data_IF_994415057322
#
_entry.id   IF_994415057322
#
_cell.length_a   1.000
_cell.length_b   1.000
_cell.length_c   1.000
_cell.angle_alpha   90.00
_cell.angle_beta   90.00
_cell.angle_gamma   90.00
#
_symmetry.space_group_name_H-M   'P 1'
#
loop_
_entity.id
_entity.type
_entity.pdbx_description
1 polymer ?
#
# COMPACT_ATOMS: atom_id res chain seq x y z
N UNK A 1 -33.90 6.88 -20.27
CA UNK A 1 -32.64 6.19 -21.01
C UNK A 1 -31.35 6.66 -20.13
N UNK A 2 -30.97 5.81 -19.27
CA UNK A 2 -30.06 7.29 -17.98
C UNK A 2 -28.65 5.83 -18.72
N UNK A 3 -27.66 7.19 -19.61
CA UNK A 3 -26.48 6.69 -20.18
C UNK A 3 -25.51 6.81 -18.98
N UNK A 4 -25.84 5.30 -17.94
CA UNK A 4 -24.50 5.37 -17.12
C UNK A 4 -23.42 5.10 -17.73
N UNK A 5 -22.84 6.22 -18.14
CA UNK A 5 -21.19 6.44 -18.44
C UNK A 5 -20.21 5.50 -16.95
N UNK A 6 -20.33 4.60 -17.12
CA UNK A 6 -18.89 3.68 -16.39
C UNK A 6 -17.77 4.72 -15.94
N UNK A 7 -17.78 5.92 -15.86
CA UNK A 7 -16.60 6.52 -15.49
C UNK A 7 -15.52 5.68 -14.23
N UNK A 8 -14.83 4.67 -14.24
CA UNK A 8 -14.16 4.23 -13.12
C UNK A 8 -12.65 5.27 -13.34
N UNK A 9 -12.44 6.20 -12.68
CA UNK A 9 -11.60 6.85 -12.28
C UNK A 9 -10.38 6.27 -11.40
N UNK A 10 -8.97 6.05 -12.16
CA UNK A 10 -8.27 5.41 -11.83
C UNK A 10 -6.60 6.36 -11.69
N UNK A 11 -5.93 6.45 -10.68
CA UNK A 11 -5.05 6.75 -10.49
C UNK A 11 -3.76 5.90 -10.33
N UNK A 12 -3.20 5.48 -11.89
CA UNK A 12 -2.02 4.98 -12.21
C UNK A 12 -0.65 5.27 -11.97
N UNK A 13 0.11 4.41 -11.37
CA UNK A 13 1.07 5.08 -10.90
C UNK A 13 2.32 6.48 -11.96
N UNK A 14 1.85 6.16 -13.18
CA UNK A 14 2.67 7.32 -13.60
C UNK A 14 1.74 8.71 -13.87
N UNK A 15 -0.04 8.62 -13.64
CA UNK A 15 -0.42 9.93 -12.96
C UNK A 15 0.33 10.58 -11.74
N UNK A 16 0.47 9.39 -10.98
CA UNK A 16 0.57 9.84 -9.28
C UNK A 16 2.04 10.37 -9.49
N UNK A 17 2.83 9.79 -10.16
CA UNK A 17 4.55 10.96 -10.77
C UNK A 17 4.30 11.60 -11.12
N UNK A 18 3.15 12.18 -12.33
CA UNK A 18 2.98 13.54 -13.19
C UNK A 18 2.33 14.33 -11.93
N UNK A 19 1.25 14.12 -11.05
CA UNK A 19 1.21 14.98 -9.99
C UNK A 19 2.13 15.33 -8.71
N UNK A 20 2.39 14.63 -8.24
CA UNK A 20 3.74 14.66 -7.55
C UNK A 20 4.81 15.86 -7.77
N UNK A 21 4.94 15.62 -9.46
CA UNK A 21 5.77 16.93 -10.05
C UNK A 21 5.24 18.13 -10.32
N UNK A 22 3.93 18.01 -10.97
CA UNK A 22 3.03 19.33 -10.59
C UNK A 22 3.03 20.33 -9.63
N UNK A 23 2.85 19.52 -8.70
CA UNK A 23 2.97 19.73 -6.81
C UNK A 23 3.91 20.47 -6.94
N UNK A 24 5.30 19.61 -6.76
CA UNK A 24 6.34 20.51 -6.41
C UNK A 24 6.74 21.65 -7.53
N UNK A 25 6.10 21.79 -8.68
CA UNK A 25 6.58 23.18 -9.76
C UNK A 25 5.92 24.31 -9.46
N UNK A 26 6.45 25.13 -8.21
CA UNK A 26 6.15 26.40 -8.02
C UNK A 26 5.87 27.78 -9.31
N UNK A 27 6.45 27.50 -10.47
CA UNK A 27 6.14 28.55 -11.48
C UNK A 27 5.30 28.14 -12.49
N UNK A 28 4.57 27.28 -12.49
CA UNK A 28 3.85 26.53 -13.49
C UNK A 28 2.49 26.06 -12.99
N UNK A 29 1.22 26.46 -13.26
CA UNK A 29 0.28 25.66 -12.56
C UNK A 29 -0.39 24.82 -13.78
N UNK A 30 -1.01 23.85 -12.97
CA UNK A 30 -1.21 22.44 -13.54
C UNK A 30 -2.95 22.09 -13.00
N UNK A 31 -3.60 21.49 -14.31
CA UNK A 31 -4.80 21.01 -13.81
C UNK A 31 -4.89 19.58 -14.17
N UNK A 32 -5.82 18.57 -13.12
CA UNK A 32 -6.07 17.26 -13.25
C UNK A 32 -7.33 17.08 -14.70
N UNK A 33 -7.34 16.30 -15.98
CA UNK A 33 -8.30 15.80 -16.72
C UNK A 33 -8.95 14.71 -16.49
N UNK A 34 -9.91 14.38 -15.51
CA UNK A 34 -10.63 13.83 -14.97
C UNK A 34 -11.06 12.85 -16.42
N UNK A 35 -11.00 12.96 -17.66
CA UNK A 35 -11.31 11.93 -18.75
C UNK A 35 -10.10 11.34 -19.03
N UNK A 36 -9.22 11.65 -19.00
CA UNK A 36 -7.75 11.07 -19.60
C UNK A 36 -6.93 10.70 -18.71
N UNK A 37 -7.06 10.77 -17.11
CA UNK A 37 -6.21 11.08 -15.64
C UNK A 37 -4.82 11.24 -15.68
N UNK A 38 -4.95 12.47 -16.90
CA UNK A 38 -3.33 13.12 -16.65
C UNK A 38 -3.12 14.55 -16.18
N UNK A 39 -1.99 14.92 -15.88
CA UNK A 39 -1.74 15.96 -15.45
C UNK A 39 -1.66 16.97 -16.60
N UNK A 40 -1.99 18.13 -16.56
CA UNK A 40 -1.70 19.23 -17.74
C UNK A 40 -1.77 20.05 -17.39
N UNK A 41 -0.78 21.59 -18.26
CA UNK A 41 -0.43 22.55 -17.72
C UNK A 41 -1.73 23.63 -18.10
N UNK A 42 -1.84 24.40 -17.42
CA UNK A 42 -2.97 25.09 -17.36
C UNK A 42 -3.16 26.30 -18.26
N UNK A 43 -2.27 26.56 -18.81
CA UNK A 43 -1.73 27.09 -20.41
C UNK A 43 -2.59 26.48 -21.70
N UNK A 44 -2.29 25.28 -21.56
CA UNK A 44 -2.42 24.04 -22.41
C UNK A 44 -3.99 23.71 -22.16
N UNK A 45 -4.44 23.82 -21.08
CA UNK A 45 -5.88 23.85 -20.91
C UNK A 45 -7.17 24.59 -21.20
N UNK A 46 -6.54 25.37 -21.30
CA UNK A 46 -7.28 27.19 -21.65
C UNK A 46 -7.70 26.91 -23.05
N UNK A 47 -6.82 26.49 -24.25
CA UNK A 47 -7.42 25.91 -25.62
C UNK A 47 -8.36 24.87 -26.06
N UNK A 48 -8.31 23.61 -24.67
CA UNK A 48 -9.28 22.82 -24.28
C UNK A 48 -10.46 23.20 -23.81
N UNK A 49 -10.69 23.94 -22.91
CA UNK A 49 -11.72 24.23 -21.60
C UNK A 49 -12.76 25.01 -22.51
N UNK A 50 -12.68 25.91 -24.04
CA UNK A 50 -13.37 26.75 -24.63
C UNK A 50 -14.35 26.34 -25.07
N UNK A 51 -14.35 24.28 -25.36
CA UNK A 51 -15.10 23.50 -26.65
C UNK A 51 -15.46 22.48 -25.60
N UNK A 52 -15.45 22.02 -23.60
CA UNK A 52 -15.49 21.15 -23.20
C UNK A 52 -16.56 20.97 -22.05
N UNK A 53 -17.07 19.89 -21.41
CA UNK A 53 -17.97 20.20 -20.68
C UNK A 53 -17.60 20.55 -19.51
N UNK A 54 -18.47 21.65 -18.44
CA UNK A 54 -18.26 21.58 -17.06
C UNK A 54 -17.74 20.27 -16.26
N UNK A 55 -16.95 20.27 -15.64
CA UNK A 55 -16.37 19.60 -14.72
C UNK A 55 -15.70 18.76 -15.00
N UNK A 56 -14.51 18.93 -16.03
CA UNK A 56 -13.56 17.97 -16.52
C UNK A 56 -12.33 18.09 -15.87
N UNK A 57 -11.89 19.84 -15.74
CA UNK A 57 -10.54 19.88 -15.37
C UNK A 57 -10.39 20.41 -13.99
N UNK A 58 -9.83 19.59 -12.97
CA UNK A 58 -10.04 19.66 -11.52
C UNK A 58 -8.64 20.53 -11.24
N UNK A 59 -8.24 21.37 -10.22
CA UNK A 59 -7.51 21.94 -9.45
C UNK A 59 -6.56 20.81 -8.65
N UNK A 60 -4.78 20.54 -9.22
CA UNK A 60 -4.30 19.54 -8.21
C UNK A 60 -3.82 20.25 -6.81
N UNK A 61 -3.70 19.12 -5.83
CA UNK A 61 -3.73 20.26 -4.33
C UNK A 61 -2.59 20.92 -4.21
N UNK A 62 -2.62 21.96 -3.35
CA UNK A 62 -1.17 23.02 -3.02
C UNK A 62 -0.14 22.40 -2.37
N UNK A 63 0.90 22.68 -3.15
CA UNK A 63 2.32 21.83 -2.12
C UNK A 63 2.61 23.14 -2.21
N UNK A 64 2.79 24.42 -1.12
CA UNK A 64 3.74 25.68 -1.19
C UNK A 64 5.09 25.40 -0.06
N UNK A 65 5.86 25.88 -0.09
CA UNK A 65 7.05 26.00 0.44
C UNK A 65 6.98 25.62 2.16
N UNK A 66 6.03 26.50 2.77
CA UNK A 66 5.49 25.98 3.92
C UNK A 66 4.91 23.97 4.04
N UNK A 67 4.63 23.81 3.01
CA UNK A 67 4.16 21.83 3.23
C UNK A 67 5.82 21.69 3.16
N UNK A 68 6.32 21.41 2.44
CA UNK A 68 8.10 21.21 1.94
C UNK A 68 8.70 21.24 3.44
N UNK A 69 8.50 22.66 4.18
CA UNK A 69 9.32 22.90 5.33
C UNK A 69 8.82 22.06 6.81
N UNK A 70 7.43 21.73 6.77
CA UNK A 70 6.89 21.02 7.50
C UNK A 70 7.17 19.35 7.46
N UNK A 71 7.79 18.94 6.11
CA UNK A 71 7.63 17.42 6.14
C UNK A 71 9.29 17.74 5.86
N UNK A 72 10.05 18.31 6.02
CA UNK A 72 11.61 18.82 6.55
C UNK A 72 11.96 18.11 7.99
N UNK A 73 11.04 19.29 8.60
CA UNK A 73 10.80 19.55 9.73
C UNK A 73 10.21 17.57 10.71
N UNK A 74 9.57 17.04 10.21
CA UNK A 74 9.01 15.69 10.57
C UNK A 74 10.12 14.82 10.28
N UNK A 75 10.89 14.59 9.05
CA UNK A 75 11.60 13.77 8.65
C UNK A 75 13.05 13.74 9.74
N UNK A 76 13.03 15.61 9.98
CA UNK A 76 14.45 15.50 11.01
C UNK A 76 14.32 15.04 12.35
N UNK A 77 12.95 15.05 12.92
CA UNK A 77 12.25 14.53 13.84
C UNK A 77 12.51 13.04 14.24
N UNK A 78 12.43 12.20 12.80
CA UNK A 78 12.67 10.80 12.69
C UNK A 78 14.08 10.48 13.01
N UNK A 79 15.26 11.44 12.71
CA UNK A 79 16.51 10.89 12.54
C UNK A 79 16.96 10.65 13.70
N UNK A 80 17.50 8.60 13.84
CA UNK A 80 18.41 8.79 15.02
C UNK A 80 19.58 9.40 15.30
N UNK A 81 20.64 9.78 14.00
CA UNK A 81 21.77 9.91 14.24
C UNK A 81 21.67 11.57 14.41
N UNK A 82 22.23 11.98 15.87
CA UNK A 82 21.88 12.84 16.76
C UNK A 82 22.91 14.15 16.67
N UNK A 83 23.80 13.63 15.69
CA UNK A 83 24.45 14.86 15.29
C UNK A 83 23.93 15.57 14.07
N UNK A 84 23.35 14.72 13.45
CA UNK A 84 22.89 14.98 11.98
C UNK A 84 21.78 16.10 12.33
N UNK A 85 20.79 15.35 13.17
CA UNK A 85 19.77 16.00 13.47
C UNK A 85 20.04 17.42 14.46
N UNK A 86 21.07 17.41 14.94
CA UNK A 86 21.17 18.84 15.50
C UNK A 86 21.65 19.59 14.09
N UNK A 87 22.56 19.50 13.59
CA UNK A 87 22.76 20.14 12.28
C UNK A 87 21.66 20.54 11.35
N UNK A 88 20.69 19.85 11.07
CA UNK A 88 19.39 20.23 10.29
C UNK A 88 18.57 20.67 11.42
N UNK A 89 18.30 20.84 12.40
CA UNK A 89 18.00 21.94 13.30
C UNK A 89 18.35 23.61 13.59
N UNK A 90 19.83 23.11 12.91
CA UNK A 90 20.57 24.54 12.95
C UNK A 90 20.10 25.20 11.55
N UNK A 91 20.14 24.34 10.73
CA UNK A 91 20.03 24.60 9.23
C UNK A 91 18.30 25.55 9.41
N UNK A 92 17.26 25.14 9.98
CA UNK A 92 16.04 25.59 9.83
C UNK A 92 15.87 26.78 10.55
N UNK A 93 16.97 27.15 11.79
CA UNK A 93 17.05 27.84 12.48
C UNK A 93 17.64 29.09 11.32
N UNK A 94 18.04 28.95 10.24
CA UNK A 94 18.62 30.30 8.86
C UNK A 94 17.44 30.58 8.48
N UNK A 95 17.43 32.27 8.24
CA UNK A 95 16.63 32.99 7.77
C UNK A 95 16.19 32.53 5.67
N UNK A 96 17.34 32.00 5.35
CA UNK A 96 17.46 31.53 3.88
C UNK A 96 17.97 30.76 3.88
N UNK A 97 17.69 29.99 2.48
CA UNK A 97 18.49 28.85 1.87
C UNK A 97 18.02 27.46 2.33
N UNK A 98 17.15 27.29 3.34
CA UNK A 98 17.02 26.12 4.63
C UNK A 98 16.74 25.07 3.62
N UNK A 99 15.86 24.45 2.13
CA UNK A 99 15.86 23.88 1.75
C UNK A 99 17.18 23.62 0.76
N UNK A 100 18.14 24.03 0.31
CA UNK A 100 19.06 24.18 -0.49
C UNK A 100 20.28 23.22 1.00
N UNK A 101 20.23 23.97 1.93
CA UNK A 101 21.57 23.57 2.85
C UNK A 101 20.96 22.30 3.56
N UNK A 102 19.95 21.96 3.30
CA UNK A 102 18.82 20.75 4.01
C UNK A 102 19.51 19.56 3.02
N UNK A 103 19.04 19.86 1.74
CA UNK A 103 19.71 18.98 1.09
C UNK A 103 20.97 18.55 1.01
N UNK A 104 21.68 19.85 0.97
CA UNK A 104 23.76 19.76 0.97
C UNK A 104 23.85 18.93 2.02
N UNK A 105 23.54 19.32 3.52
CA UNK A 105 24.04 18.43 4.68
C UNK A 105 23.38 16.90 4.50
N UNK A 106 22.29 16.24 3.98
CA UNK A 106 22.26 15.20 3.65
C UNK A 106 23.20 14.57 2.61
N UNK A 107 24.01 14.96 1.56
CA UNK A 107 25.16 14.21 0.30
C UNK A 107 25.67 13.42 1.76
N UNK A 108 26.45 13.80 2.71
CA UNK A 108 27.37 13.51 3.55
C UNK A 108 26.45 12.44 3.95
N UNK A 109 25.44 11.50 3.85
CA UNK A 109 24.79 10.57 4.58
C UNK A 109 24.09 10.12 3.03
N UNK A 110 24.28 9.07 2.41
CA UNK A 110 23.51 8.58 1.23
C UNK A 110 22.41 8.18 1.44
N UNK A 111 22.36 6.98 2.62
CA UNK A 111 21.16 6.56 3.36
C UNK A 111 20.08 7.20 3.45
N UNK A 112 20.67 7.99 4.28
CA UNK A 112 19.51 9.43 4.83
C UNK A 112 18.87 10.11 3.73
N UNK A 113 19.27 10.52 2.84
CA UNK A 113 19.07 11.74 1.47
C UNK A 113 18.05 10.44 0.65
N UNK A 114 18.66 9.14 0.79
CA UNK A 114 17.49 7.86 -0.10
C UNK A 114 16.02 8.11 0.71
N UNK A 115 16.74 8.27 1.94
CA UNK A 115 14.83 8.04 2.81
C UNK A 115 14.59 9.38 2.86
N UNK A 116 15.22 10.26 2.56
CA UNK A 116 14.40 11.17 2.55
C UNK A 116 13.22 11.60 1.04
N UNK A 117 13.73 11.41 0.63
CA UNK A 117 13.16 11.92 -1.08
C UNK A 117 12.40 10.10 -0.98
N UNK A 118 12.24 9.38 -0.16
CA UNK A 118 11.17 8.38 -0.44
C UNK A 118 10.27 9.03 0.77
N UNK A 119 10.34 9.23 1.83
CA UNK A 119 9.76 10.05 2.74
C UNK A 119 8.36 10.74 2.45
N UNK A 120 9.51 12.22 1.62
CA UNK A 120 8.34 13.05 0.75
C UNK A 120 7.73 12.51 -0.11
N UNK A 121 8.15 11.82 -0.76
CA UNK A 121 7.35 11.01 -1.87
C UNK A 121 6.22 10.27 -1.09
N UNK A 122 6.45 9.77 0.16
CA UNK A 122 5.16 9.34 0.69
C UNK A 122 4.01 10.89 1.36
N UNK A 123 4.16 11.49 1.67
CA UNK A 123 3.92 12.59 2.41
C UNK A 123 3.13 13.79 1.40
N UNK A 124 3.86 13.60 -0.12
CA UNK A 124 3.26 13.95 -1.47
C UNK A 124 1.71 13.39 -1.93
N UNK A 125 1.94 11.67 -1.54
CA UNK A 125 0.84 10.68 -1.80
C UNK A 125 -0.08 10.88 -1.67
N UNK A 126 0.28 10.87 -0.06
CA UNK A 126 -1.27 10.86 1.46
C UNK A 126 -2.12 12.13 1.10
N UNK A 127 -1.50 12.96 0.29
CA UNK A 127 -2.01 14.45 0.05
C UNK A 127 -2.69 14.44 -1.52
N UNK A 128 -2.30 13.42 -2.64
CA UNK A 128 -2.62 13.30 -3.42
C UNK A 128 -4.54 12.35 -3.16
N UNK A 129 -3.98 11.25 -2.40
CA UNK A 129 -5.09 10.61 -1.96
C UNK A 129 -5.91 10.83 -1.50
N UNK A 130 -5.77 11.82 -0.50
CA UNK A 130 -7.15 12.15 -0.18
C UNK A 130 -7.92 13.32 -0.51
N UNK A 131 -6.69 13.79 -1.69
CA UNK A 131 -7.54 14.92 -2.51
C UNK A 131 -8.42 14.31 -3.59
N UNK A 132 -7.89 13.17 -4.05
CA UNK A 132 -8.82 12.15 -5.16
C UNK A 132 -9.73 11.61 -5.02
N UNK A 133 -9.76 10.82 -3.21
CA UNK A 133 -10.74 10.49 -2.19
C UNK A 133 -11.87 11.38 -2.85
N UNK A 134 -11.77 12.57 -2.01
CA UNK A 134 -12.54 14.01 -2.52
C UNK A 134 -13.64 14.15 -3.57
N UNK A 135 -12.31 14.23 -4.51
CA UNK A 135 -13.11 14.34 -6.21
C UNK A 135 -13.98 12.96 -6.36
N UNK A 136 -13.73 11.65 -5.86
CA UNK A 136 -14.37 10.95 -6.03
C UNK A 136 -15.63 10.53 -5.31
N UNK A 137 -15.66 11.39 -4.12
CA UNK A 137 -16.86 11.56 -3.30
C UNK A 137 -17.89 12.82 -4.31
N UNK A 138 -17.09 13.90 -4.51
CA UNK A 138 -17.81 14.39 -5.34
C UNK A 138 -18.53 14.13 -6.52
N UNK A 139 -17.97 13.51 -7.09
CA UNK A 139 -18.61 12.00 -8.41
C UNK A 139 -19.59 10.87 -7.87
N UNK A 140 -19.56 10.84 -6.92
CA UNK A 140 -20.92 9.81 -5.98
C UNK A 140 -19.85 8.46 -6.39
N UNK A 141 -18.61 8.18 -6.55
CA UNK A 141 -17.60 7.08 -6.04
C UNK A 141 -17.47 6.82 -4.76
N UNK A 142 -17.15 6.11 -4.87
CA UNK A 142 -16.66 4.74 -3.37
C UNK A 142 -15.67 5.48 -3.32
N UNK A 143 -14.56 6.17 -2.05
CA UNK A 143 -13.74 6.26 -1.57
C UNK A 143 -12.50 5.08 -2.25
N UNK A 144 -11.40 5.01 -2.39
CA UNK A 144 -10.42 4.20 -2.89
C UNK A 144 -9.73 4.20 -1.09
N UNK A 145 -9.51 2.64 -0.97
CA UNK A 145 -7.90 2.98 0.35
C UNK A 145 -7.17 2.46 -0.18
N UNK A 146 -6.49 3.89 -0.17
CA UNK A 146 -5.27 3.79 -0.52
C UNK A 146 -4.51 3.20 0.97
N UNK A 147 -3.65 2.08 0.84
CA UNK A 147 -2.69 1.79 1.98
C UNK A 147 -1.35 2.51 1.50
N UNK A 148 -0.65 3.32 2.22
CA UNK A 148 0.53 3.49 1.89
C UNK A 148 1.69 2.47 1.55
N UNK A 149 2.03 2.54 0.04
CA UNK A 149 3.57 1.62 -0.31
C UNK A 149 4.08 2.77 0.89
N UNK A 150 4.78 2.41 2.12
CA UNK A 150 5.96 2.52 2.48
C UNK A 150 7.33 2.39 1.88
N UNK A 151 8.20 3.23 1.64
CA UNK A 151 8.82 2.97 0.78
C UNK A 151 10.09 2.16 1.13
N UNK A 152 9.59 0.61 1.12
CA UNK A 152 10.77 -0.02 1.71
C UNK A 152 12.56 0.42 1.81
N UNK A 153 12.79 0.97 3.45
CA UNK A 153 14.17 -0.01 4.22
C UNK A 153 13.11 -1.05 4.76
N UNK A 154 12.63 -2.09 4.66
CA UNK A 154 12.64 -3.06 6.34
C UNK A 154 14.01 -2.51 7.22
N UNK A 155 14.31 -2.54 8.16
CA UNK A 155 14.88 -2.63 9.28
C UNK A 155 14.70 -3.87 8.83
N UNK A 156 15.32 -5.14 8.13
CA UNK A 156 15.43 -6.67 8.18
C UNK A 156 16.22 -7.00 8.67
N UNK A 157 16.73 -6.33 10.34
CA UNK A 157 17.45 -6.41 11.52
C UNK A 157 15.95 -7.34 12.72
N UNK A 158 14.93 -6.07 12.54
CA UNK A 158 14.03 -6.23 13.69
C UNK A 158 13.11 -7.46 13.19
N UNK A 159 12.38 -7.75 12.03
CA UNK A 159 11.63 -9.12 11.53
C UNK A 159 12.15 -10.39 10.72
N UNK A 160 11.80 -11.42 11.79
CA UNK A 160 12.10 -12.23 11.53
C UNK A 160 11.30 -13.46 10.69
N UNK A 161 11.69 -13.43 9.44
CA UNK A 161 10.81 -14.44 8.37
C UNK A 161 10.91 -16.14 8.84
N UNK A 162 9.85 -16.85 9.59
CA UNK A 162 10.11 -18.03 9.62
C UNK A 162 8.85 -19.03 9.30
N UNK A 163 9.19 -20.52 8.44
CA UNK A 163 8.61 -21.49 7.99
C UNK A 163 8.28 -22.19 8.73
N UNK A 164 7.01 -22.56 8.78
CA UNK A 164 6.60 -23.94 10.17
C UNK A 164 5.77 -24.34 9.75
N UNK A 165 5.17 -26.01 9.65
CA UNK A 165 4.21 -26.59 9.24
C UNK A 165 3.02 -25.68 10.33
N UNK A 166 1.79 -26.03 9.95
CA UNK A 166 0.50 -25.58 10.01
C UNK A 166 0.32 -26.22 11.20
N UNK A 167 0.42 -27.16 11.54
CA UNK A 167 0.04 -28.22 12.76
C UNK A 167 1.36 -27.65 14.01
N UNK A 168 1.69 -26.87 14.00
CA UNK A 168 2.14 -26.33 14.91
C UNK A 168 2.02 -24.88 15.58
N UNK A 169 0.70 -24.10 14.82
CA UNK A 169 0.28 -23.25 15.13
C UNK A 169 -0.88 -23.86 15.88
N UNK A 170 -1.76 -23.07 17.08
CA UNK A 170 -3.04 -23.11 17.57
C UNK A 170 -4.10 -22.86 16.96
N UNK A 171 -5.25 -23.09 16.93
CA UNK A 171 -6.38 -23.28 16.15
C UNK A 171 -7.21 -21.80 16.44
N UNK A 172 -7.11 -21.68 17.93
CA UNK A 172 -7.12 -20.57 18.51
C UNK A 172 -6.15 -19.40 18.29
N UNK A 173 -5.00 -19.00 17.92
CA UNK A 173 -3.71 -18.07 17.59
C UNK A 173 -4.32 -17.87 15.96
N UNK A 174 -4.66 -18.28 15.12
CA UNK A 174 -5.43 -18.41 13.88
C UNK A 174 -6.71 -17.37 13.47
N UNK A 175 -7.43 -17.78 14.66
CA UNK A 175 -8.78 -17.15 14.92
C UNK A 175 -8.52 -15.67 15.37
N UNK A 176 -7.33 -15.67 16.60
CA UNK A 176 -7.38 -14.43 17.11
C UNK A 176 -6.49 -13.58 16.40
N UNK A 177 -5.72 -14.23 15.46
CA UNK A 177 -4.45 -13.22 14.62
C UNK A 177 -5.56 -12.35 13.42
N UNK A 178 -6.20 -13.96 12.56
CA UNK A 178 -7.70 -13.12 11.25
C UNK A 178 -8.62 -11.79 11.71
N UNK A 179 -8.96 -12.08 12.92
CA UNK A 179 -9.37 -10.97 13.82
C UNK A 179 -8.77 -9.71 14.03
N UNK A 180 -7.24 -9.55 14.50
CA UNK A 180 -6.63 -8.49 14.90
C UNK A 180 -6.26 -7.88 13.95
N UNK A 181 -5.85 -8.68 12.63
CA UNK A 181 -5.32 -8.57 11.34
C UNK A 181 -6.63 -7.77 10.07
N UNK A 182 -7.66 -7.93 10.94
CA UNK A 182 -9.29 -7.57 9.58
C UNK A 182 -9.74 -6.18 10.28
N UNK A 183 -8.67 -5.98 11.52
CA UNK A 183 -9.03 -4.12 11.73
C UNK A 183 -9.43 -3.25 10.20
N UNK A 184 -10.45 -2.91 10.30
CA UNK A 184 -10.59 -1.64 9.16
C UNK A 184 -10.42 -1.10 10.36
N UNK A 185 -9.70 0.44 9.70
CA UNK A 185 -9.98 1.82 10.24
C UNK A 185 -11.22 1.62 10.77
N UNK A 186 -11.47 1.82 12.23
CA UNK A 186 -12.82 2.06 12.61
C UNK A 186 -12.77 3.60 12.70
N UNK A 187 -13.80 4.13 11.74
CA UNK A 187 -14.39 5.40 11.92
C UNK A 187 -15.20 4.91 12.57
N UNK A 188 -14.85 5.73 14.00
CA UNK A 188 -16.23 5.87 14.63
C UNK A 188 -17.83 6.23 14.64
N UNK A 189 -17.95 6.46 13.40
CA UNK A 189 -19.19 7.12 12.96
C UNK A 189 -20.33 6.85 12.36
N UNK A 190 -20.14 5.29 11.73
CA UNK A 190 -21.07 4.58 10.89
C UNK A 190 -20.54 2.91 11.16
N UNK A 191 -20.60 2.59 11.92
CA UNK A 191 -21.10 0.59 11.72
C UNK A 191 -22.27 0.29 12.68
N UNK A 192 -22.95 -0.05 12.16
CA UNK A 192 -24.50 -0.93 12.49
C UNK A 192 -23.69 -1.93 13.12
N UNK A 193 -23.93 -2.54 14.28
CA UNK A 193 -23.63 -3.78 14.99
C UNK A 193 -23.79 -5.16 14.23
N UNK A 194 -24.48 -4.69 13.32
CA UNK A 194 -25.06 -6.25 12.04
C UNK A 194 -23.67 -6.06 10.95
N UNK A 195 -22.70 -5.09 10.53
CA UNK A 195 -21.40 -5.86 9.70
C UNK A 195 -21.04 -5.80 10.47
N UNK A 196 -20.50 -5.66 11.68
CA UNK A 196 -19.33 -6.28 12.50
C UNK A 196 -19.86 -7.63 12.81
N UNK A 197 -21.06 -8.78 13.15
CA UNK A 197 -21.43 -9.65 13.13
C UNK A 197 -21.18 -10.41 12.11
N UNK A 198 -21.43 -9.86 10.85
CA UNK A 198 -21.33 -10.42 9.45
C UNK A 198 -19.68 -10.73 9.14
N UNK A 199 -19.11 -9.84 9.41
CA UNK A 199 -17.73 -10.05 9.27
C UNK A 199 -17.07 -11.37 9.97
N UNK A 200 -17.50 -11.18 11.81
CA UNK A 200 -16.74 -12.45 12.59
C UNK A 200 -17.18 -13.75 11.87
N UNK A 201 -18.23 -14.25 11.48
CA UNK A 201 -19.54 -15.10 10.70
C UNK A 201 -18.33 -15.28 9.42
N UNK A 202 -18.17 -14.56 8.65
CA UNK A 202 -17.29 -14.90 7.57
C UNK A 202 -15.81 -15.26 7.93
N UNK A 203 -15.33 -14.62 8.90
CA UNK A 203 -13.83 -15.26 9.51
C UNK A 203 -14.24 -16.57 10.29
N UNK A 204 -15.03 -16.69 10.30
CA UNK A 204 -15.16 -18.38 11.58
C UNK A 204 -15.39 -18.87 10.45
N UNK A 205 -15.95 -19.13 9.42
CA UNK A 205 -16.52 -19.79 8.00
C UNK A 205 -15.37 -19.78 7.20
N UNK A 206 -14.32 -18.80 7.38
CA UNK A 206 -12.72 -19.38 6.85
C UNK A 206 -12.02 -20.21 7.61
N UNK A 207 -12.06 -20.08 8.74
CA UNK A 207 -11.48 -21.29 9.66
C UNK A 207 -11.75 -22.38 9.36
N UNK A 208 -12.74 -22.96 9.67
CA UNK A 208 -13.43 -24.20 9.29
C UNK A 208 -13.53 -24.58 7.68
N UNK A 209 -13.15 -23.80 6.97
CA UNK A 209 -12.78 -24.10 5.66
C UNK A 209 -11.55 -24.47 5.22
N UNK A 210 -10.09 -24.19 6.30
CA UNK A 210 -9.11 -24.30 6.02
C UNK A 210 -8.73 -25.48 7.09
N UNK A 211 -9.41 -25.60 8.20
CA UNK A 211 -9.51 -27.21 9.37
C UNK A 211 -10.04 -28.36 7.96
N UNK A 212 -10.75 -27.93 7.32
CA UNK A 212 -11.38 -29.00 6.05
C UNK A 212 -10.02 -29.38 5.12
N UNK A 213 -9.07 -28.45 5.26
CA UNK A 213 -7.84 -29.14 4.25
C UNK A 213 -6.94 -30.30 4.71
N UNK A 214 -5.72 -30.27 4.06
CA UNK A 214 -4.46 -31.00 3.88
C UNK A 214 -3.82 -30.55 5.30
N UNK A 215 -4.38 -30.33 6.93
CA UNK A 215 -3.52 -29.68 7.45
C UNK A 215 -1.59 -30.30 7.86
N UNK A 216 -1.89 -31.06 7.19
CA UNK A 216 -0.58 -31.97 7.55
C UNK A 216 0.35 -31.65 6.60
N UNK A 217 0.33 -31.37 5.31
CA UNK A 217 1.01 -31.02 4.55
C UNK A 217 1.03 -29.63 4.39
N UNK A 218 0.49 -28.59 5.18
CA UNK A 218 -0.27 -27.42 5.20
C UNK A 218 1.87 -26.73 5.55
N UNK A 219 1.83 -25.36 5.07
CA UNK A 219 2.81 -24.94 5.74
C UNK A 219 2.49 -23.38 5.83
N UNK A 220 2.98 -22.64 7.16
CA UNK A 220 2.77 -21.35 7.56
C UNK A 220 4.24 -20.55 7.30
N UNK A 221 4.19 -19.51 6.27
CA UNK A 221 5.08 -18.36 6.64
C UNK A 221 4.45 -17.11 7.77
N UNK A 222 5.19 -17.53 8.67
CA UNK A 222 5.11 -15.56 9.75
C UNK A 222 6.55 -14.77 9.75
N UNK A 223 5.71 -14.08 10.22
CA UNK A 223 7.01 -12.49 10.50
C UNK A 223 6.28 -12.29 11.47
N UNK A 224 7.59 -11.98 12.17
CA UNK A 224 7.72 -11.85 13.71
C UNK A 224 8.78 -10.60 13.87
N UNK A 225 8.08 -9.91 15.14
CA UNK A 225 8.83 -8.45 15.34
C UNK A 225 9.03 -8.90 17.18
N UNK A 226 10.33 -9.38 17.40
CA UNK A 226 10.80 -10.20 18.54
C UNK A 226 9.86 -11.37 18.90
N UNK A 227 9.47 -11.57 19.51
CA UNK A 227 8.29 -12.94 20.22
C UNK A 227 7.01 -12.80 19.30
N UNK A 228 6.47 -11.73 19.06
CA UNK A 228 4.81 -11.60 18.41
C UNK A 228 4.63 -11.64 16.91
N UNK A 229 3.86 -12.09 16.34
CA UNK A 229 3.49 -12.96 15.11
C UNK A 229 2.91 -11.53 14.36
N UNK A 230 3.33 -11.05 13.69
CA UNK A 230 2.70 -9.24 13.17
C UNK A 230 2.43 -9.97 11.37
N UNK A 231 2.84 -10.94 10.99
CA UNK A 231 2.14 -11.47 9.77
C UNK A 231 2.07 -12.93 9.71
N UNK A 232 1.17 -13.26 9.14
CA UNK A 232 0.86 -14.34 8.44
C UNK A 232 0.35 -14.77 7.04
N UNK A 233 1.21 -15.98 6.22
CA UNK A 233 0.81 -16.92 5.09
C UNK A 233 0.76 -18.27 4.94
N UNK A 234 -0.51 -18.25 4.91
CA UNK A 234 -1.06 -19.73 4.90
C UNK A 234 -0.74 -20.54 3.39
N UNK A 235 -0.04 -21.42 3.32
CA UNK A 235 0.12 -21.81 2.58
C UNK A 235 -0.06 -23.68 1.86
N UNK A 236 -1.41 -23.59 1.64
CA UNK A 236 -2.41 -25.17 1.75
C UNK A 236 -2.29 -25.97 0.44
N UNK A 237 -1.69 -27.35 0.53
CA UNK A 237 -2.04 -27.84 -0.83
C UNK A 237 -3.34 -28.37 -0.77
N UNK A 238 -3.73 -27.93 -2.46
CA UNK A 238 -5.50 -28.59 -3.65
C UNK A 238 -5.28 -28.89 -4.18
N UNK A 239 -6.31 -29.12 -5.02
CA UNK A 239 -6.45 -30.33 -5.88
C UNK A 239 -5.30 -30.07 -6.83
N UNK A 240 -5.31 -30.59 -7.80
CA UNK A 240 -4.79 -30.17 -9.58
C UNK A 240 -3.56 -29.71 -8.95
N UNK A 241 -2.42 -30.16 -8.25
CA UNK A 241 -1.24 -29.85 -8.54
C UNK A 241 -1.10 -28.31 -7.87
N UNK A 242 -2.20 -27.51 -7.03
CA UNK A 242 -1.98 -26.30 -6.63
C UNK A 242 -1.58 -26.05 -5.47
N UNK A 243 -1.04 -25.36 -5.01
CA UNK A 243 -0.70 -24.32 -3.70
C UNK A 243 -1.84 -23.07 -3.40
N UNK A 244 -2.50 -23.22 -2.51
CA UNK A 244 -3.60 -22.24 -2.45
C UNK A 244 -2.69 -21.05 -1.32
N UNK A 245 -3.04 -20.05 -0.92
CA UNK A 245 -2.98 -18.56 -0.09
C UNK A 245 -4.56 -18.14 0.39
N UNK A 246 -5.06 -19.02 1.50
CA UNK A 246 -6.11 -18.39 1.60
C UNK A 246 -6.14 -17.55 2.88
N UNK A 247 -5.08 -17.21 3.76
CA UNK A 247 -4.49 -16.54 4.30
C UNK A 247 -2.98 -15.93 4.21
N UNK A 248 -3.22 -14.47 4.01
CA UNK A 248 -2.26 -13.56 3.74
C UNK A 248 -2.46 -11.74 4.40
N UNK A 249 -2.13 -12.08 5.07
CA UNK A 249 -2.36 -10.89 6.18
C UNK A 249 -0.97 -10.15 7.09
N UNK A 250 -1.18 -8.94 7.14
CA UNK A 250 -0.17 -8.26 8.41
C UNK A 250 -0.92 -7.43 9.21
N UNK A 251 -0.59 -7.17 10.37
CA UNK A 251 -1.49 -6.76 11.16
C UNK A 251 -1.51 -5.11 10.93
N UNK A 252 -2.55 -4.58 11.17
CA UNK A 252 -2.55 -3.04 10.66
C UNK A 252 -1.45 -2.25 10.94
N UNK A 253 -1.24 -2.04 12.11
CA UNK A 253 -0.02 -1.51 12.48
C UNK A 253 1.64 -1.63 12.25
N UNK A 254 1.47 -2.74 11.09
CA UNK A 254 2.80 -3.07 10.34
C UNK A 254 2.28 -3.14 8.89
N UNK A 255 1.39 -2.35 8.70
CA UNK A 255 1.02 -2.36 6.75
C UNK A 255 1.84 -1.17 6.83
N UNK A 256 2.43 -0.73 5.45
CA UNK A 256 3.11 -0.01 4.39
C UNK A 256 4.33 0.00 4.45
N UNK A 257 5.51 -0.79 5.83
CA UNK A 257 6.81 -1.41 5.57
C UNK A 257 7.34 -2.19 4.46
N UNK A 258 6.02 -2.56 3.89
CA UNK A 258 6.68 -3.59 2.98
C UNK A 258 6.66 -4.82 3.03
N UNK A 259 6.63 -5.55 4.35
CA UNK A 259 6.50 -6.69 4.63
C UNK A 259 5.72 -7.33 3.72
N UNK A 260 4.56 -6.86 3.38
CA UNK A 260 3.69 -7.94 2.43
C UNK A 260 4.43 -8.27 1.43
N UNK A 261 5.18 -7.41 0.53
CA UNK A 261 6.10 -7.63 -0.71
C UNK A 261 7.02 -9.05 -0.75
N UNK A 262 7.67 -8.57 0.59
CA UNK A 262 8.80 -10.07 1.08
C UNK A 262 7.59 -11.05 1.31
N UNK A 263 6.93 -10.78 2.32
CA UNK A 263 6.09 -11.97 2.75
C UNK A 263 5.94 -12.53 1.39
N UNK A 264 4.89 -12.12 -0.10
CA UNK A 264 4.74 -12.36 -1.27
C UNK A 264 5.93 -13.20 -1.71
N UNK A 265 6.93 -12.37 -1.68
CA UNK A 265 8.29 -12.88 -2.32
C UNK A 265 8.59 -14.76 -2.14
N UNK A 266 8.55 -14.87 -0.23
CA UNK A 266 8.93 -15.82 0.47
C UNK A 266 7.99 -16.89 -0.19
N UNK A 267 6.54 -16.89 -0.12
CA UNK A 267 5.58 -17.61 -0.82
C UNK A 267 5.61 -18.25 -2.05
N UNK A 268 5.98 -17.15 -2.89
CA UNK A 268 6.21 -17.49 -4.52
C UNK A 268 7.76 -18.75 -4.30
N UNK A 269 8.69 -18.06 -3.73
CA UNK A 269 10.48 -18.96 -3.82
C UNK A 269 9.76 -20.46 -2.69
N UNK A 270 8.97 -20.58 -2.04
CA UNK A 270 8.14 -21.50 -1.92
C UNK A 270 8.30 -22.71 -2.32
N UNK A 271 6.81 -21.95 -3.38
CA UNK A 271 5.94 -22.39 -4.53
C UNK A 271 6.81 -23.00 -5.73
N UNK A 272 7.89 -22.17 -5.73
CA UNK A 272 8.95 -22.58 -7.08
C UNK A 272 9.64 -23.83 -6.61
N UNK A 273 10.27 -23.71 -5.27
CA UNK A 273 11.18 -24.66 -4.50
C UNK A 273 10.48 -25.88 -4.36
N UNK A 274 8.87 -26.30 -4.56
CA UNK A 274 8.40 -27.37 -4.29
C UNK A 274 7.89 -28.43 -5.55
N UNK A 275 6.57 -29.32 -5.64
CA UNK A 275 6.41 -29.73 -6.80
C UNK A 275 5.12 -29.09 -7.58
N UNK A 276 4.81 -27.87 -6.95
CA UNK A 276 3.46 -27.63 -7.22
C UNK A 276 3.30 -26.48 -8.67
N UNK A 277 2.15 -27.10 -9.73
CA UNK A 277 2.23 -25.99 -10.39
C UNK A 277 1.56 -24.65 -10.79
N UNK A 278 0.89 -24.61 -9.65
CA UNK A 278 0.13 -23.31 -9.42
C UNK A 278 0.13 -22.95 -8.30
N UNK A 279 0.59 -21.50 -8.10
CA UNK A 279 -0.08 -20.66 -6.74
C UNK A 279 -1.39 -19.74 -7.03
N UNK A 280 -2.22 -20.60 -6.00
CA UNK A 280 -3.36 -19.24 -6.17
C UNK A 280 -3.43 -18.67 -4.70
N UNK A 281 -3.42 -17.62 -4.89
CA UNK A 281 -4.33 -16.42 -4.05
C UNK A 281 -5.73 -16.39 -3.75
N UNK A 282 -6.63 -16.78 -2.57
CA UNK A 282 -7.85 -17.27 -2.35
C UNK A 282 -8.29 -16.35 -1.25
N UNK A 283 -7.72 -15.29 -0.74
CA UNK A 283 -7.83 -14.72 0.17
C UNK A 283 -8.66 -13.52 0.33
N UNK A 284 -10.18 -13.92 0.73
CA UNK A 284 -11.30 -12.77 0.13
C UNK A 284 -11.05 -11.37 0.79
N UNK A 285 -10.16 -11.21 1.65
CA UNK A 285 -9.65 -9.84 2.14
C UNK A 285 -8.61 -9.40 1.37
N UNK A 286 -7.72 -9.60 0.59
CA UNK A 286 -6.73 -9.33 -0.09
C UNK A 286 -7.44 -8.04 -0.27
N UNK A 287 -6.60 -6.48 0.05
CA UNK A 287 -7.09 -5.20 -0.16
C UNK A 287 -6.40 -4.62 -1.45
N UNK A 288 -7.33 -3.97 -2.52
CA UNK A 288 -7.53 -3.53 -3.91
C UNK A 288 -6.21 -3.36 -4.01
N UNK A 289 -5.44 -2.02 -3.26
CA UNK A 289 -4.03 -1.83 -3.68
C UNK A 289 -3.25 -2.53 -3.97
N UNK A 290 -3.30 -3.62 -3.07
CA UNK A 290 -1.54 -4.91 -3.56
C UNK A 290 -2.34 -5.81 -4.97
N UNK A 291 -3.21 -4.85 -5.60
CA UNK A 291 -4.00 -6.05 -7.09
C UNK A 291 -2.51 -5.47 -7.45
N UNK A 292 -2.13 -4.73 -7.95
CA UNK A 292 -0.64 -4.20 -8.89
C UNK A 292 0.23 -4.86 -8.21
N UNK A 293 0.51 -5.04 -7.27
CA UNK A 293 1.81 -5.97 -6.34
C UNK A 293 1.77 -7.32 -7.23
N UNK A 294 0.58 -8.22 -6.84
CA UNK A 294 0.59 -9.12 -7.66
C UNK A 294 0.31 -9.86 -8.72
N UNK A 295 -0.13 -8.77 -9.96
CA UNK A 295 0.18 -8.81 -11.04
C UNK A 295 1.70 -7.97 -11.48
N UNK A 296 2.43 -7.64 -10.98
CA UNK A 296 3.74 -7.51 -11.18
C UNK A 296 4.64 -8.91 -10.82
N UNK A 297 3.99 -9.65 -9.70
CA UNK A 297 4.44 -10.95 -9.62
C UNK A 297 4.11 -11.97 -10.35
N UNK A 298 3.48 -11.76 -11.54
CA UNK A 298 2.72 -12.50 -12.76
C UNK A 298 1.87 -13.48 -12.37
N UNK A 299 1.12 -12.84 -11.12
CA UNK A 299 -0.39 -13.30 -10.91
C UNK A 299 -1.34 -13.02 -12.36
N UNK A 300 -2.25 -13.80 -12.43
CA UNK A 300 -3.31 -13.37 -13.16
C UNK A 300 -4.95 -13.69 -12.12
N UNK A 301 -5.31 -12.59 -12.62
CA UNK A 301 -6.64 -12.47 -11.82
C UNK A 301 -7.59 -12.88 -12.68
N UNK A 302 -8.20 -14.09 -11.76
CA UNK A 302 -9.63 -14.68 -12.14
C UNK A 302 -10.37 -14.90 -11.31
N UNK A 303 -11.96 -13.82 -12.14
CA UNK A 303 -12.60 -13.48 -10.75
C UNK A 303 -12.30 -12.74 -9.85
N UNK A 304 -12.43 -13.20 -8.29
CA UNK A 304 -11.90 -12.96 -7.44
C UNK A 304 -10.48 -13.87 -6.52
N UNK A 305 -9.93 -14.55 -7.67
CA UNK A 305 -8.94 -15.78 -7.31
C UNK A 305 -7.92 -15.18 -7.99
N UNK A 306 -6.34 -14.63 -7.64
CA UNK A 306 -5.16 -14.61 -8.35
C UNK A 306 -4.51 -15.75 -8.18
N UNK A 307 -3.95 -15.52 -9.79
CA UNK A 307 -3.28 -17.50 -9.78
C UNK A 307 -1.96 -17.23 -10.83
N UNK A 308 -0.76 -17.58 -10.42
CA UNK A 308 0.85 -17.63 -11.19
C UNK A 308 1.49 -19.44 -11.07
N UNK A 309 1.52 -19.03 -12.74
CA UNK A 309 2.20 -20.67 -12.82
C UNK A 309 3.43 -20.70 -12.20
N UNK A 310 4.09 -21.69 -11.57
CA UNK A 310 5.34 -21.81 -10.72
C UNK A 310 6.37 -22.16 -11.52
N UNK A 311 7.47 -21.51 -11.53
CA UNK A 311 8.50 -21.96 -12.37
C UNK A 311 9.68 -23.24 -11.85
N UNK A 312 9.61 -23.79 -12.36
CA UNK A 312 10.41 -25.26 -11.87
C UNK A 312 11.38 -25.44 -12.77
N UNK A 313 12.80 -25.12 -12.18
CA UNK A 313 14.09 -26.10 -12.60
C UNK A 313 13.87 -27.64 -12.13
#
# INVERSE_FOLDING_TARGET
MIISNGMDIFLSPETIGELIFAMENQHDRYLFDIQTGKCINQTDAITAIENEPENRFYAIPDWNSSCGFRVMERFTAEIRNPVLREQLRDIFSQRKGVFKNFKEALKDFPEIEHRWYKFKEAEMRAVIYTWFNDLREQHNLEPLCFEEEETGDLIREDFVFETVPLKTLSSSFLIDFLRDSSAMPLNHENQDAFSLFEYSLLQELCIEEIALKDTENSTVILIKNDEEVIGCCLLLPSKGQSLEIPVFRILPEYRGFGLGKELLHKAISFADDTMFRFLQLTDRWLPSYFYTTMESAGFRQLGLIFSKKCTYE
#
